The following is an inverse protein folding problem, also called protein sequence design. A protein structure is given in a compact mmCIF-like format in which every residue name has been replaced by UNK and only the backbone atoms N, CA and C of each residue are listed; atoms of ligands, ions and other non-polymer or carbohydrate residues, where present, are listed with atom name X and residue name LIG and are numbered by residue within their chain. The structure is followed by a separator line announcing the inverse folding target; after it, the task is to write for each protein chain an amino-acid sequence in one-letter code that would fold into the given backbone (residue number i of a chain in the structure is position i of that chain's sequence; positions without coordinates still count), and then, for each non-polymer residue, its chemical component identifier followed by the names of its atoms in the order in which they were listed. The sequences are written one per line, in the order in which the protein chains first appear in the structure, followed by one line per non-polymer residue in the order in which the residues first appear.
data_IF_273705387468
#
_entry.id   IF_273705387468
#
_cell.length_a   1.000
_cell.length_b   1.000
_cell.length_c   1.000
_cell.angle_alpha   90.00
_cell.angle_beta   90.00
_cell.angle_gamma   90.00
#
_symmetry.space_group_name_H-M   'P 1'
#
loop_
_entity.id
_entity.type
_entity.pdbx_description
1 polymer ?
#
# COMPACT_ATOMS: atom_id res chain seq x y z
N UNK A 1 -50.74 62.82 13.93
CA UNK A 1 -50.17 61.69 14.20
C UNK A 1 -48.88 60.85 13.66
N UNK A 2 -47.89 60.77 14.26
CA UNK A 2 -46.67 60.46 13.83
C UNK A 2 -46.41 58.80 14.24
N UNK A 3 -46.58 58.13 13.28
CA UNK A 3 -46.43 56.66 13.86
C UNK A 3 -44.77 55.99 14.20
N UNK A 4 -44.59 56.45 15.25
CA UNK A 4 -43.12 55.75 15.87
C UNK A 4 -43.39 54.09 15.59
N UNK A 5 -42.73 54.00 14.44
CA UNK A 5 -41.82 52.84 13.51
C UNK A 5 -40.50 52.52 14.44
N UNK A 6 -41.48 51.10 15.76
CA UNK A 6 -40.40 50.75 16.62
C UNK A 6 -38.57 50.46 15.81
N UNK A 7 -37.92 51.06 16.53
CA UNK A 7 -36.24 50.55 15.92
C UNK A 7 -36.18 49.14 16.05
N UNK A 8 -36.75 48.34 16.41
CA UNK A 8 -37.14 46.45 17.46
C UNK A 8 -37.77 46.17 16.01
N UNK A 9 -38.35 46.90 15.38
CA UNK A 9 -38.89 45.95 14.03
C UNK A 9 -37.93 45.49 12.99
N UNK A 10 -37.39 46.83 12.47
CA UNK A 10 -36.31 47.06 11.09
C UNK A 10 -35.24 45.99 12.17
N UNK A 11 -34.60 45.70 13.30
CA UNK A 11 -33.26 44.99 13.38
C UNK A 11 -34.08 43.91 13.73
N UNK A 12 -35.14 43.07 14.02
CA UNK A 12 -35.77 42.08 13.10
C UNK A 12 -35.78 41.40 11.88
N UNK A 13 -36.55 42.72 11.50
CA UNK A 13 -36.61 42.26 9.76
C UNK A 13 -35.42 41.71 9.27
N UNK A 14 -34.17 42.89 9.79
CA UNK A 14 -32.43 42.82 8.82
C UNK A 14 -32.33 41.16 9.54
N UNK A 15 -32.38 41.03 10.69
CA UNK A 15 -31.71 39.80 11.50
C UNK A 15 -32.22 38.31 10.42
N UNK A 16 -33.66 38.72 10.52
CA UNK A 16 -34.59 37.41 9.57
C UNK A 16 -33.68 37.41 8.12
N UNK A 17 -33.76 38.44 7.37
CA UNK A 17 -33.23 38.19 6.59
C UNK A 17 -31.71 37.69 6.13
N UNK A 18 -30.82 38.71 7.38
CA UNK A 18 -29.66 38.19 7.38
C UNK A 18 -29.26 36.52 7.48
N UNK A 19 -30.14 36.26 8.15
CA UNK A 19 -30.45 34.44 8.97
C UNK A 19 -30.60 33.83 7.43
N UNK A 20 -31.70 34.19 6.63
CA UNK A 20 -32.08 33.49 5.57
C UNK A 20 -31.33 33.68 4.24
N UNK A 21 -30.59 34.75 4.27
CA UNK A 21 -29.77 34.72 3.35
C UNK A 21 -28.07 33.47 3.77
N UNK A 22 -28.03 33.75 4.85
CA UNK A 22 -26.96 32.88 5.60
C UNK A 22 -27.66 31.06 5.66
N UNK A 23 -28.91 30.38 5.52
CA UNK A 23 -29.18 29.60 5.31
C UNK A 23 -29.21 29.30 4.04
N UNK A 24 -29.77 30.26 2.95
CA UNK A 24 -29.21 29.97 1.33
C UNK A 24 -28.08 29.99 1.16
N UNK A 25 -27.78 30.57 1.51
CA UNK A 25 -26.03 30.25 1.17
C UNK A 25 -25.63 29.11 1.62
N UNK A 26 -25.94 28.63 3.09
CA UNK A 26 -25.66 27.17 3.70
C UNK A 26 -26.41 26.06 2.72
N UNK A 27 -27.59 26.67 2.86
CA UNK A 27 -27.97 25.47 1.35
C UNK A 27 -27.49 25.56 -0.02
N UNK A 28 -27.03 26.45 -0.55
CA UNK A 28 -26.16 26.36 -1.82
C UNK A 28 -24.99 25.95 -1.58
N UNK A 29 -24.20 26.15 -0.34
CA UNK A 29 -23.07 25.33 -0.28
C UNK A 29 -23.53 23.97 0.23
N UNK A 30 -24.01 23.41 0.76
CA UNK A 30 -24.78 22.16 1.20
C UNK A 30 -25.24 21.22 -0.63
N UNK A 31 -25.65 21.50 -1.51
CA UNK A 31 -26.36 21.39 -2.65
C UNK A 31 -25.22 20.99 -3.22
N UNK A 32 -24.59 22.16 -3.54
CA UNK A 32 -22.93 22.37 -4.18
C UNK A 32 -21.85 21.48 -3.37
N UNK A 33 -22.22 20.76 -2.44
CA UNK A 33 -20.73 20.12 -1.94
C UNK A 33 -20.01 19.11 -2.81
N UNK A 34 -20.58 18.67 -4.21
CA UNK A 34 -19.70 17.32 -4.85
C UNK A 34 -18.83 18.47 -5.27
N UNK A 35 -19.19 19.61 -5.65
CA UNK A 35 -18.24 20.26 -7.06
C UNK A 35 -17.11 21.29 -6.16
N UNK A 36 -17.18 21.89 -4.58
CA UNK A 36 -16.50 22.12 -3.89
C UNK A 36 -15.30 21.87 -3.31
N UNK A 37 -15.29 20.31 -2.87
CA UNK A 37 -14.80 19.09 -2.17
C UNK A 37 -13.87 18.55 -3.43
N UNK A 38 -14.03 18.83 -4.50
CA UNK A 38 -13.31 18.53 -5.70
C UNK A 38 -12.64 19.47 -6.02
N UNK A 39 -12.38 20.47 -5.59
CA UNK A 39 -11.37 21.40 -6.08
C UNK A 39 -10.78 21.93 -4.91
N UNK A 40 -11.02 21.54 -3.76
CA UNK A 40 -9.89 21.28 -2.49
C UNK A 40 -8.88 20.25 -2.57
N UNK A 41 -9.62 19.43 -3.17
CA UNK A 41 -8.79 17.60 -2.98
C UNK A 41 -7.71 17.93 -4.31
N UNK A 42 -8.43 18.20 -5.99
CA UNK A 42 -7.68 18.36 -6.82
C UNK A 42 -6.46 19.17 -6.50
N UNK A 43 -6.96 20.43 -6.02
CA UNK A 43 -5.60 21.72 -5.46
C UNK A 43 -4.56 20.71 -4.66
N UNK A 44 -5.01 20.57 -3.72
CA UNK A 44 -3.99 19.54 -2.60
C UNK A 44 -2.90 19.09 -3.24
N UNK A 45 -3.50 18.39 -4.31
CA UNK A 45 -2.85 17.53 -4.63
C UNK A 45 -2.09 18.14 -6.14
N UNK A 46 -2.25 18.45 -7.14
CA UNK A 46 -2.11 19.49 -8.00
C UNK A 46 -0.91 20.68 -7.44
N UNK A 47 -0.82 21.03 -6.00
CA UNK A 47 0.47 21.54 -5.23
C UNK A 47 1.40 20.57 -5.07
N UNK A 48 1.08 19.54 -4.75
CA UNK A 48 2.58 18.08 -4.65
C UNK A 48 2.81 17.47 -5.70
N UNK A 49 2.33 17.60 -7.40
CA UNK A 49 3.08 17.51 -8.40
C UNK A 49 2.13 16.28 -9.37
N UNK A 50 1.22 15.81 -8.40
CA UNK A 50 1.09 14.40 -9.20
C UNK A 50 -0.44 14.86 -9.49
N UNK A 51 -0.26 14.25 -10.92
CA UNK A 51 -1.63 14.18 -11.81
C UNK A 51 -2.34 12.63 -11.70
N UNK A 52 -3.25 13.14 -10.34
CA UNK A 52 -4.46 12.12 -9.75
C UNK A 52 -5.74 12.78 -10.47
N UNK A 53 -6.54 11.70 -10.71
CA UNK A 53 -7.68 12.07 -10.73
C UNK A 53 -8.61 11.57 -9.66
N UNK A 54 -9.06 12.13 -8.60
CA UNK A 54 -10.01 11.61 -7.62
C UNK A 54 -11.39 11.68 -7.67
N UNK A 55 -11.89 10.73 -7.97
CA UNK A 55 -13.34 10.90 -8.30
C UNK A 55 -14.60 10.60 -6.85
N UNK A 56 -14.63 11.72 -6.39
CA UNK A 56 -15.24 12.11 -4.90
C UNK A 56 -17.27 11.25 -4.73
N UNK A 57 -16.88 10.11 -4.61
CA UNK A 57 -18.49 9.49 -4.82
C UNK A 57 -19.39 9.93 -3.71
N UNK A 58 -18.68 10.19 -2.06
CA UNK A 58 -19.60 10.34 -1.00
C UNK A 58 -18.26 11.18 -0.19
N UNK A 59 -18.51 12.33 0.52
CA UNK A 59 -18.13 13.08 1.69
C UNK A 59 -18.82 12.72 3.06
N UNK A 60 -18.37 12.10 3.71
CA UNK A 60 -19.49 12.20 5.21
C UNK A 60 -18.59 13.58 5.87
N UNK A 61 -18.94 12.91 7.33
CA UNK A 61 -19.01 14.33 8.18
C UNK A 61 -17.57 14.10 8.88
N UNK A 62 -17.06 12.82 8.61
CA UNK A 62 -15.87 12.21 9.01
C UNK A 62 -14.91 11.18 8.32
N UNK A 63 -14.93 11.51 7.15
CA UNK A 63 -14.49 10.73 6.61
C UNK A 63 -14.79 11.33 4.21
N UNK A 64 -13.76 10.14 3.81
CA UNK A 64 -14.29 10.24 2.59
C UNK A 64 -14.26 9.21 1.72
N UNK A 65 -15.09 8.75 1.04
CA UNK A 65 -15.42 7.94 0.15
C UNK A 65 -15.19 8.00 -1.71
N UNK A 66 -14.18 7.12 -2.07
CA UNK A 66 -14.21 7.64 -3.52
C UNK A 66 -13.20 6.53 -4.24
N UNK A 67 -12.77 7.05 -6.12
CA UNK A 67 -12.36 6.40 -6.62
C UNK A 67 -10.93 6.97 -6.87
N UNK A 68 -9.93 6.46 -7.18
CA UNK A 68 -8.61 7.18 -7.29
C UNK A 68 -8.32 6.11 -8.42
N UNK A 69 -7.45 7.25 -9.45
CA UNK A 69 -6.65 7.01 -10.79
C UNK A 69 -5.48 8.23 -10.17
N UNK A 70 -4.28 7.03 -10.66
CA UNK A 70 -3.28 8.16 -10.37
C UNK A 70 -2.08 7.71 -11.51
N UNK A 71 -1.40 8.90 -12.21
CA UNK A 71 -0.49 8.32 -13.85
C UNK A 71 -1.68 8.98 -15.23
N UNK A 72 -1.05 8.51 -16.33
CA UNK A 72 -2.08 8.75 -17.93
C UNK A 72 -3.24 8.13 -17.66
N UNK A 73 -4.42 9.55 -17.88
CA UNK A 73 -5.43 9.00 -17.51
C UNK A 73 -6.02 7.79 -18.90
N UNK A 74 -5.59 7.53 -20.07
CA UNK A 74 -5.49 6.33 -20.79
C UNK A 74 -4.84 5.11 -20.20
N UNK A 75 -4.20 5.56 -19.52
CA UNK A 75 -3.81 3.91 -18.74
C UNK A 75 -3.02 4.81 -17.59
N UNK A 76 -3.76 4.31 -16.68
CA UNK A 76 -3.52 4.57 -14.83
C UNK A 76 -2.38 3.70 -14.38
N UNK A 77 -1.22 4.36 -13.61
CA UNK A 77 -0.48 3.47 -12.86
C UNK A 77 -1.41 2.79 -11.80
N UNK A 78 -2.15 3.22 -11.01
CA UNK A 78 -2.83 3.31 -10.23
C UNK A 78 -4.16 3.35 -10.46
N UNK A 79 -5.06 2.14 -9.89
CA UNK A 79 -6.92 2.22 -9.86
C UNK A 79 -7.08 1.80 -8.89
N UNK A 80 -7.91 2.20 -7.43
CA UNK A 80 -8.32 2.22 -6.53
C UNK A 80 -9.64 2.25 -7.33
N UNK A 81 -10.75 0.93 -6.57
CA UNK A 81 -12.02 1.13 -6.87
C UNK A 81 -12.80 1.54 -5.64
N UNK A 82 -12.59 1.62 -4.49
CA UNK A 82 -12.91 2.18 -3.31
C UNK A 82 -12.60 2.47 -2.63
N UNK A 83 -11.93 3.82 -2.26
CA UNK A 83 -10.96 4.15 -1.27
C UNK A 83 -11.96 4.75 -0.03
N UNK A 84 -11.91 4.57 1.18
CA UNK A 84 -12.36 4.91 2.51
C UNK A 84 -11.24 5.50 3.16
N UNK A 85 -11.25 6.98 3.61
CA UNK A 85 -10.55 7.36 4.58
C UNK A 85 -11.47 7.95 5.72
N UNK A 86 -11.29 7.15 6.95
CA UNK A 86 -11.54 7.67 8.27
C UNK A 86 -10.95 9.07 8.40
N UNK A 87 -11.18 9.91 9.23
CA UNK A 87 -10.54 11.32 10.00
C UNK A 87 -10.73 11.04 11.44
N UNK A 88 -9.20 11.21 12.36
CA UNK A 88 -9.77 11.94 13.38
C UNK A 88 -9.93 13.31 13.53
N UNK A 89 -10.90 13.84 14.32
CA UNK A 89 -10.50 15.37 14.56
C UNK A 89 -10.36 15.88 16.15
N UNK A 90 -9.01 16.43 16.18
CA UNK A 90 -8.28 17.03 17.85
C UNK A 90 -9.03 17.93 18.13
N UNK A 91 -9.75 18.03 18.79
CA UNK A 91 -10.60 18.86 19.65
C UNK A 91 -9.51 20.00 19.82
N UNK A 92 -9.54 21.21 20.24
CA UNK A 92 -8.97 22.32 20.27
C UNK A 92 -7.84 22.39 21.37
N UNK A 93 -8.18 21.59 22.43
CA UNK A 93 -7.04 21.41 23.79
C UNK A 93 -6.19 20.10 23.45
N UNK A 94 -5.93 19.52 21.87
CA UNK A 94 -4.85 18.88 21.77
C UNK A 94 -3.96 20.02 21.64
N UNK A 95 -2.47 19.21 21.80
CA UNK A 95 -1.14 20.04 21.55
C UNK A 95 -0.74 20.92 20.52
N UNK A 96 -1.30 20.16 19.39
CA UNK A 96 -1.31 20.58 18.36
C UNK A 96 -2.61 21.43 17.18
N UNK A 97 -3.39 21.93 18.48
CA UNK A 97 -4.35 22.36 17.94
C UNK A 97 -5.56 22.01 17.55
N UNK A 98 -6.43 22.40 16.13
CA UNK A 98 -7.58 21.93 15.40
C UNK A 98 -6.82 21.24 14.20
N UNK A 99 -6.56 20.08 14.43
CA UNK A 99 -6.08 19.09 13.54
C UNK A 99 -6.80 17.58 12.73
N UNK A 100 -6.89 17.43 11.42
CA UNK A 100 -7.44 16.63 10.93
C UNK A 100 -6.32 15.33 10.68
N UNK A 101 -6.54 14.72 11.51
CA UNK A 101 -5.50 13.50 11.07
C UNK A 101 -6.31 12.38 10.46
N UNK A 102 -5.61 11.54 9.25
CA UNK A 102 -6.44 10.46 9.07
C UNK A 102 -6.05 9.30 10.03
N UNK A 103 -7.17 8.55 10.55
CA UNK A 103 -7.12 7.45 11.33
C UNK A 103 -6.82 6.21 10.78
N UNK A 104 -7.74 6.26 9.73
CA UNK A 104 -8.09 4.77 8.84
C UNK A 104 -8.03 5.15 7.07
N UNK A 105 -7.16 4.53 6.52
CA UNK A 105 -7.32 3.85 4.82
C UNK A 105 -7.83 3.19 4.39
N UNK A 106 -8.62 2.95 3.53
CA UNK A 106 -9.12 1.20 3.24
C UNK A 106 -9.10 1.25 2.15
N UNK A 107 -8.22 0.44 1.73
CA UNK A 107 -8.00 0.33 0.10
C UNK A 107 -8.93 -0.78 -0.53
N UNK A 108 -9.92 -0.45 -1.25
CA UNK A 108 -10.58 -1.92 -1.73
C UNK A 108 -10.25 -1.91 -2.99
N UNK A 109 -10.03 -3.15 -3.30
CA UNK A 109 -9.23 -3.92 -4.98
C UNK A 109 -8.73 -2.67 -5.90
N UNK A 110 -7.64 -2.27 -5.19
CA UNK A 110 -6.32 -1.56 -5.64
C UNK A 110 -5.31 -2.27 -6.32
N UNK A 111 -5.83 -2.04 -8.01
CA UNK A 111 -4.66 -2.22 -9.51
C UNK A 111 -3.78 -1.70 -9.65
N UNK A 112 -2.25 -1.68 -8.84
CA UNK A 112 -0.99 -1.90 -8.79
C UNK A 112 -0.26 -1.61 -10.29
N UNK A 113 0.42 -1.09 -11.59
CA UNK A 113 1.13 -1.82 -12.21
C UNK A 113 2.61 -1.26 -11.70
N UNK A 114 3.56 -2.11 -11.81
CA UNK A 114 4.81 -1.77 -11.59
C UNK A 114 6.20 -2.36 -12.61
N UNK A 115 7.11 -1.72 -12.86
CA UNK A 115 8.50 -2.19 -13.47
C UNK A 115 9.31 -2.46 -13.09
N UNK A 116 9.71 -3.95 -13.05
CA UNK A 116 10.87 -4.19 -12.62
C UNK A 116 11.88 -4.39 -14.11
N UNK A 117 12.91 -3.85 -13.48
CA UNK A 117 14.00 -3.97 -14.56
C UNK A 117 15.75 -3.60 -14.13
N UNK A 118 16.55 -4.30 -14.78
CA UNK A 118 17.71 -3.99 -14.38
C UNK A 118 18.14 -4.01 -12.33
N UNK A 119 17.68 -5.07 -11.82
CA UNK A 119 17.28 -4.81 -10.34
C UNK A 119 16.65 -3.75 -9.35
N UNK A 120 15.62 -2.71 -9.89
CA UNK A 120 15.21 -2.16 -9.89
C UNK A 120 13.53 -1.89 -9.71
N UNK A 121 12.86 -1.85 -8.61
CA UNK A 121 11.04 -1.91 -8.99
C UNK A 121 10.91 -0.21 -8.79
N UNK A 122 10.13 -0.14 -10.05
CA UNK A 122 9.39 1.26 -10.39
C UNK A 122 8.33 1.09 -10.32
N UNK A 123 7.55 1.70 -9.31
CA UNK A 123 5.87 2.08 -9.38
C UNK A 123 5.28 3.01 -10.16
N UNK A 124 6.46 3.75 -11.38
CA UNK A 124 5.63 4.62 -11.94
C UNK A 124 5.51 5.79 -11.62
N UNK A 125 4.27 6.70 -11.78
CA UNK A 125 3.89 7.42 -10.92
C UNK A 125 3.94 7.58 -9.64
N UNK A 126 3.62 6.46 -8.75
CA UNK A 126 3.84 6.34 -7.09
C UNK A 126 5.54 6.33 -7.14
N UNK A 127 6.17 6.45 -7.85
CA UNK A 127 7.73 6.79 -6.74
C UNK A 127 8.37 7.66 -6.18
N UNK A 128 7.83 8.85 -6.83
CA UNK A 128 8.02 10.03 -6.09
C UNK A 128 7.61 10.00 -4.30
N UNK A 129 6.41 9.68 -4.51
CA UNK A 129 5.81 9.77 -3.09
C UNK A 129 6.65 8.74 -2.07
N UNK A 130 6.95 7.27 -2.68
CA UNK A 130 7.67 6.07 -1.92
C UNK A 130 8.87 7.11 -1.43
N UNK A 131 9.46 7.79 -2.15
CA UNK A 131 11.12 7.95 -2.11
C UNK A 131 10.76 9.19 -1.14
N UNK A 132 9.62 9.61 -1.05
CA UNK A 132 9.45 10.87 0.35
C UNK A 132 9.21 10.40 1.43
N UNK A 133 8.21 9.08 1.27
CA UNK A 133 7.83 8.16 2.58
C UNK A 133 9.19 7.41 3.55
N UNK A 134 9.67 6.89 2.20
CA UNK A 134 11.53 6.20 2.80
C UNK A 134 12.55 7.34 2.91
N UNK A 135 12.55 8.40 2.26
CA UNK A 135 13.94 9.33 2.15
C UNK A 135 13.47 10.42 3.32
N UNK A 136 12.30 10.31 4.45
CA UNK A 136 12.37 11.14 5.72
C UNK A 136 12.27 10.60 6.68
N UNK A 137 12.66 10.73 7.95
CA UNK A 137 12.62 9.73 8.98
C UNK A 137 11.32 10.28 9.73
N UNK A 138 10.45 8.99 10.12
CA UNK A 138 9.03 9.46 10.78
C UNK A 138 9.37 9.82 11.69
N UNK A 139 8.28 11.07 11.46
CA UNK A 139 8.22 12.33 12.25
C UNK A 139 7.60 11.89 13.90
N UNK A 140 8.72 11.77 14.94
CA UNK A 140 8.48 10.94 16.50
C UNK A 140 6.59 11.42 16.62
N UNK A 141 6.11 12.39 16.57
CA UNK A 141 4.68 12.37 17.27
C UNK A 141 3.66 12.45 16.79
N UNK A 142 3.42 12.25 14.91
CA UNK A 142 2.68 11.86 14.19
C UNK A 142 1.92 10.18 14.48
N UNK A 143 0.88 9.75 14.72
CA UNK A 143 0.36 8.78 14.59
C UNK A 143 -0.21 7.98 13.08
N UNK A 144 0.52 7.37 12.76
CA UNK A 144 0.38 6.88 11.06
C UNK A 144 -0.99 6.34 11.06
N UNK A 145 -1.70 6.65 9.95
CA UNK A 145 -3.25 6.35 9.76
C UNK A 145 -2.77 4.51 10.05
N UNK A 146 -3.91 3.73 10.02
CA UNK A 146 -3.92 2.30 9.74
C UNK A 146 -4.56 2.21 8.34
N UNK A 147 -3.33 1.22 7.55
CA UNK A 147 -4.03 1.26 6.14
C UNK A 147 -4.28 -0.35 5.81
N UNK A 148 -5.38 -0.34 5.35
CA UNK A 148 -5.96 -1.70 5.10
C UNK A 148 -5.96 -1.52 3.10
N UNK A 149 -5.55 -2.94 2.79
CA UNK A 149 -5.45 -3.07 1.36
C UNK A 149 -6.14 -4.23 1.59
N UNK A 150 -7.25 -4.50 0.70
CA UNK A 150 -8.40 -5.75 0.44
C UNK A 150 -8.06 -5.74 -1.01
N UNK A 151 -8.10 -6.98 -1.53
CA UNK A 151 -8.07 -7.64 -2.92
C UNK A 151 -7.29 -6.67 -4.30
N UNK A 152 -6.10 -6.25 -3.24
CA UNK A 152 -5.24 -5.43 -4.03
C UNK A 152 -4.12 -6.88 -5.47
N UNK A 153 -4.24 -6.17 -6.46
CA UNK A 153 -3.65 -6.73 -7.54
C UNK A 153 -2.33 -5.74 -8.28
N UNK A 154 -1.24 -6.59 -8.01
CA UNK A 154 0.20 -5.75 -8.35
C UNK A 154 0.57 -6.57 -9.42
N UNK A 155 0.38 -5.59 -11.30
CA UNK A 155 0.96 -5.89 -12.35
C UNK A 155 2.04 -5.45 -12.95
N UNK A 156 3.22 -6.66 -12.49
CA UNK A 156 4.40 -6.14 -12.49
C UNK A 156 5.04 -6.75 -14.04
N UNK A 157 5.40 -5.96 -14.27
CA UNK A 157 6.19 -5.62 -16.01
C UNK A 157 7.72 -6.27 -15.33
N UNK A 158 8.14 -7.76 -16.03
CA UNK A 158 9.57 -8.29 -15.73
C UNK A 158 10.24 -8.04 -17.04
N UNK A 159 11.28 -8.38 -17.16
CA UNK A 159 12.62 -8.63 -17.98
C UNK A 159 12.30 -10.11 -18.52
N UNK A 160 11.77 -11.04 -17.45
CA UNK A 160 11.28 -12.14 -17.87
C UNK A 160 9.52 -12.48 -18.63
N UNK A 161 9.02 -11.59 -18.30
CA UNK A 161 7.38 -11.33 -19.06
C UNK A 161 6.49 -10.34 -17.43
N UNK A 162 5.19 -10.98 -18.25
CA UNK A 162 4.33 -9.87 -17.16
C UNK A 162 4.17 -10.71 -15.65
N UNK A 163 4.14 -10.57 -15.10
CA UNK A 163 4.02 -11.26 -13.24
C UNK A 163 2.34 -10.53 -12.73
N UNK A 164 1.30 -11.43 -12.39
CA UNK A 164 0.62 -10.89 -11.55
C UNK A 164 0.95 -11.08 -9.91
N UNK A 165 0.53 -10.31 -9.31
CA UNK A 165 0.14 -10.68 -7.50
C UNK A 165 -0.82 -10.34 -6.99
N UNK A 166 -1.58 -10.97 -6.51
CA UNK A 166 -2.62 -10.57 -5.74
C UNK A 166 -2.20 -10.59 -4.18
N UNK A 167 -2.75 -9.20 -3.75
CA UNK A 167 -2.33 -9.33 -2.16
C UNK A 167 -3.38 -8.50 -0.98
N UNK A 168 -3.50 -8.80 -0.08
CA UNK A 168 -3.91 -7.92 0.93
C UNK A 168 -2.76 -7.95 2.37
N UNK A 169 -3.25 -6.60 2.44
CA UNK A 169 -2.24 -6.42 3.50
C UNK A 169 -2.65 -5.59 4.86
N UNK A 170 -2.39 -5.52 6.35
CA UNK A 170 -2.65 -4.71 6.99
C UNK A 170 -1.33 -3.43 7.42
N UNK A 171 -1.08 -2.29 7.34
CA UNK A 171 -0.41 -1.85 8.11
C UNK A 171 -1.00 -0.94 9.48
N UNK A 172 -0.15 -0.62 10.25
CA UNK A 172 -0.62 0.07 11.68
C UNK A 172 0.10 0.89 12.28
N UNK A 173 0.43 1.72 12.15
CA UNK A 173 1.55 2.74 12.96
C UNK A 173 2.46 2.94 12.05
N UNK A 174 2.88 2.39 10.94
CA UNK A 174 3.72 2.06 9.69
C UNK A 174 4.49 0.89 10.26
N UNK A 175 3.95 -0.26 10.61
CA UNK A 175 4.26 -1.29 11.01
C UNK A 175 3.38 -2.32 9.81
N UNK A 176 4.19 -3.12 9.21
CA UNK A 176 3.66 -3.85 8.50
C UNK A 176 2.94 -5.26 9.14
N UNK A 177 1.96 -5.04 9.95
CA UNK A 177 0.72 -6.54 10.60
C UNK A 177 0.60 -7.63 9.72
N UNK A 178 -0.13 -7.60 8.97
CA UNK A 178 -0.29 -8.52 7.98
C UNK A 178 -0.06 -8.65 6.88
N UNK A 179 0.45 -9.35 5.77
CA UNK A 179 0.16 -9.60 4.16
C UNK A 179 0.10 -11.29 4.16
N UNK A 180 -0.74 -10.89 3.09
CA UNK A 180 -1.06 -12.41 2.33
C UNK A 180 -1.04 -11.71 1.25
N UNK A 181 0.07 -12.85 0.05
CA UNK A 181 0.28 -12.11 -1.10
C UNK A 181 0.23 -13.78 -1.96
N UNK A 182 -0.16 -13.74 -2.89
CA UNK A 182 -0.47 -15.06 -3.67
C UNK A 182 0.27 -14.13 -5.54
N UNK A 183 1.32 -15.59 -6.03
CA UNK A 183 1.25 -15.02 -7.38
C UNK A 183 0.85 -16.55 -8.23
N UNK A 184 -0.35 -16.29 -9.09
CA UNK A 184 -0.86 -17.60 -9.79
C UNK A 184 0.60 -17.76 -10.60
N UNK A 185 0.09 -19.46 -10.81
CA UNK A 185 1.67 -19.38 -11.89
C UNK A 185 1.46 -19.17 -13.14
N UNK A 186 2.86 -18.36 -13.57
CA UNK A 186 3.21 -17.72 -14.88
C UNK A 186 3.77 -18.56 -15.58
N UNK A 187 4.17 -18.11 -16.49
CA UNK A 187 5.35 -18.81 -17.79
C UNK A 187 6.30 -17.23 -17.77
N UNK A 188 7.69 -17.45 -17.38
CA UNK A 188 8.72 -16.30 -17.69
C UNK A 188 9.58 -17.19 -18.66
N UNK A 189 9.90 -16.21 -19.49
CA UNK A 189 11.08 -16.67 -20.26
C UNK A 189 11.77 -15.12 -20.68
N UNK A 190 13.25 -15.48 -20.91
CA UNK A 190 14.18 -14.20 -21.03
C UNK A 190 15.71 -14.91 -21.11
N UNK A 191 15.96 -15.03 -22.61
CA UNK A 191 17.11 -15.30 -22.96
C UNK A 191 17.02 -16.70 -22.98
N UNK A 192 18.48 -17.09 -22.02
CA UNK A 192 18.49 -18.30 -21.45
C UNK A 192 17.93 -19.21 -19.92
N UNK A 193 17.04 -18.05 -19.73
CA UNK A 193 16.10 -17.76 -18.60
C UNK A 193 15.04 -18.62 -18.80
N UNK A 194 14.35 -19.80 -18.46
CA UNK A 194 12.63 -19.65 -18.41
C UNK A 194 12.58 -20.60 -17.32
N UNK A 195 11.05 -20.44 -17.07
CA UNK A 195 10.11 -21.09 -16.16
C UNK A 195 8.82 -21.10 -16.29
N UNK A 196 8.50 -22.59 -16.24
CA UNK A 196 7.05 -22.74 -16.12
C UNK A 196 6.35 -22.99 -15.10
N UNK A 197 4.93 -22.61 -14.98
CA UNK A 197 4.59 -22.60 -13.78
C UNK A 197 4.84 -21.64 -12.47
N UNK A 198 5.69 -20.46 -12.69
CA UNK A 198 6.15 -20.38 -11.61
C UNK A 198 5.44 -19.87 -11.05
N UNK A 199 5.13 -20.21 -9.39
CA UNK A 199 4.10 -19.26 -8.57
C UNK A 199 4.47 -19.57 -7.32
N UNK A 200 3.56 -19.07 -6.57
CA UNK A 200 3.56 -18.99 -5.15
C UNK A 200 3.22 -18.21 -4.23
N UNK A 201 3.25 -18.14 -2.79
CA UNK A 201 2.53 -17.30 -1.83
C UNK A 201 3.26 -16.96 -0.88
N UNK A 202 3.41 -15.94 -0.13
CA UNK A 202 3.75 -15.01 0.93
C UNK A 202 3.17 -14.96 1.94
N UNK A 203 2.76 -15.13 3.21
CA UNK A 203 2.21 -15.12 4.39
C UNK A 203 3.47 -13.83 5.37
N UNK A 204 2.65 -13.06 5.83
CA UNK A 204 3.79 -12.56 7.12
C UNK A 204 2.83 -11.78 8.02
N UNK A 205 3.06 -12.32 8.92
CA UNK A 205 2.54 -11.73 10.65
C UNK A 205 3.55 -11.05 11.52
N UNK A 206 3.16 -9.95 11.96
CA UNK A 206 3.72 -9.54 12.95
C UNK A 206 2.87 -9.50 14.02
N UNK A 207 3.77 -9.66 15.71
CA UNK A 207 3.60 -9.56 16.57
C UNK A 207 4.63 -9.16 18.02
N UNK A 208 3.66 -7.87 18.06
CA UNK A 208 5.20 -7.07 18.56
C UNK A 208 6.30 -7.00 17.91
N UNK A 209 7.23 -7.21 18.33
CA UNK A 209 8.58 -7.12 17.76
C UNK A 209 9.27 -8.75 16.89
N UNK A 210 7.75 -9.32 16.62
CA UNK A 210 8.85 -10.26 15.89
C UNK A 210 7.32 -10.28 14.79
N UNK A 211 8.21 -10.84 13.54
CA UNK A 211 6.94 -11.28 12.22
C UNK A 211 7.73 -12.78 11.66
N UNK A 212 6.56 -13.34 12.23
CA UNK A 212 6.02 -14.74 11.74
C UNK A 212 5.82 -14.93 10.05
N UNK A 213 7.00 -15.17 9.13
CA UNK A 213 7.10 -15.73 7.56
C UNK A 213 6.75 -16.93 7.39
N UNK A 214 5.70 -16.88 6.22
CA UNK A 214 6.05 -17.99 5.32
C UNK A 214 5.78 -18.39 3.96
N UNK A 215 7.26 -18.81 3.13
CA UNK A 215 6.84 -18.63 1.40
C UNK A 215 6.69 -20.10 1.14
N UNK A 216 6.04 -20.01 -0.32
CA UNK A 216 5.74 -21.30 -1.03
C UNK A 216 5.63 -20.93 -2.26
N UNK A 217 6.85 -21.40 -2.81
CA UNK A 217 6.92 -21.08 -4.34
C UNK A 217 7.22 -22.37 -4.79
N UNK A 218 6.94 -22.44 -6.55
CA UNK A 218 7.07 -23.73 -6.54
C UNK A 218 7.13 -23.37 -8.47
N UNK A 219 7.93 -24.41 -9.60
CA UNK A 219 8.14 -24.00 -10.60
C UNK A 219 7.59 -25.57 -11.27
N UNK A 220 7.03 -25.81 -12.40
CA UNK A 220 7.21 -26.99 -12.64
C UNK A 220 8.25 -27.68 -13.24
N UNK A 221 8.91 -26.41 -14.28
CA UNK A 221 10.46 -26.39 -14.92
C UNK A 221 10.62 -24.85 -14.85
N UNK A 222 12.34 -25.44 -14.10
CA UNK A 222 13.14 -23.92 -14.45
C UNK A 222 14.29 -23.85 -15.36
N UNK A 223 14.53 -23.13 -16.05
CA UNK A 223 16.05 -22.94 -16.49
C UNK A 223 16.78 -22.00 -16.38
N UNK A 224 17.78 -21.53 -15.50
CA UNK A 224 18.81 -20.71 -15.28
C UNK A 224 19.78 -20.71 -14.79
N UNK A 225 20.85 -19.85 -15.37
CA UNK A 225 21.94 -20.09 -15.20
C UNK A 225 22.46 -21.75 -15.25
N UNK A 226 22.53 -21.99 -16.13
CA UNK A 226 23.19 -23.51 -16.26
C UNK A 226 22.85 -24.14 -14.99
N UNK A 227 21.15 -23.76 -14.65
CA UNK A 227 20.30 -25.11 -13.90
C UNK A 227 19.36 -25.10 -13.78
N UNK A 228 19.11 -26.98 -14.06
CA UNK A 228 17.83 -26.95 -14.99
C UNK A 228 16.77 -27.77 -13.88
N UNK A 229 15.49 -27.52 -13.60
CA UNK A 229 14.96 -28.30 -12.77
C UNK A 229 13.60 -28.54 -13.25
N UNK A 230 13.13 -29.72 -12.40
CA UNK A 230 11.84 -30.20 -12.93
C UNK A 230 10.64 -30.17 -11.20
N UNK A 231 9.52 -29.95 -11.22
CA UNK A 231 8.80 -30.07 -9.74
C UNK A 231 9.42 -29.75 -8.99
N UNK A 232 10.09 -28.12 -9.33
CA UNK A 232 11.17 -27.72 -7.66
C UNK A 232 9.72 -27.04 -7.08
N UNK A 233 9.64 -27.14 -5.65
CA UNK A 233 8.97 -26.41 -4.28
C UNK A 233 10.13 -26.35 -3.50
N UNK A 234 10.07 -24.83 -3.37
CA UNK A 234 10.55 -24.13 -1.83
C UNK A 234 9.23 -23.99 -1.03
N UNK A 235 9.47 -24.35 0.34
CA UNK A 235 9.17 -24.03 1.72
C UNK A 235 10.02 -23.35 2.30
N UNK A 236 9.77 -22.42 2.96
CA UNK A 236 10.49 -21.53 3.81
C UNK A 236 10.00 -20.87 5.10
N UNK A 237 9.79 -21.00 6.04
CA UNK A 237 8.93 -20.48 7.40
C UNK A 237 10.33 -19.76 8.33
N UNK A 238 9.66 -18.52 8.75
CA UNK A 238 10.43 -17.73 9.45
C UNK A 238 9.99 -16.82 10.86
N UNK A 239 10.73 -17.11 11.71
CA UNK A 239 9.93 -15.91 12.93
C UNK A 239 11.44 -15.30 12.60
N UNK A 240 11.34 -14.08 12.93
CA UNK A 240 12.30 -12.62 12.14
C UNK A 240 12.20 -11.45 13.50
N UNK A 241 13.41 -10.91 13.93
CA UNK A 241 13.14 -9.83 14.36
C UNK A 241 12.11 -8.84 13.50
N UNK A 242 11.31 -7.58 13.87
CA UNK A 242 10.82 -6.79 12.98
C UNK A 242 12.10 -5.52 12.51
N UNK A 243 12.37 -5.31 11.32
CA UNK A 243 13.46 -4.56 10.89
C UNK A 243 13.46 -3.10 11.37
N UNK A 244 14.02 -2.53 12.11
CA UNK A 244 14.10 -1.21 12.73
C UNK A 244 14.01 -0.37 11.28
N UNK A 245 13.34 0.36 10.77
CA UNK A 245 13.65 0.61 9.14
C UNK A 245 14.18 2.35 9.63
N UNK A 246 14.44 2.81 10.98
CA UNK A 246 14.81 3.75 11.07
C UNK A 246 16.49 3.87 11.42
N UNK A 247 16.94 2.32 12.09
CA UNK A 247 18.38 2.23 12.44
C UNK A 247 19.05 1.33 11.24
N UNK A 248 17.95 1.00 10.18
CA UNK A 248 18.40 0.08 9.47
C UNK A 248 19.34 -1.43 10.13
N UNK A 249 18.78 -1.69 10.86
CA UNK A 249 19.04 -2.93 11.74
C UNK A 249 18.00 -4.10 11.46
N UNK A 250 18.25 -5.22 11.62
CA UNK A 250 17.66 -6.05 11.69
C UNK A 250 18.05 -6.89 12.79
N UNK A 251 18.75 -6.72 13.77
CA UNK A 251 19.34 -7.23 14.57
C UNK A 251 18.33 -8.27 15.88
N UNK A 252 18.86 -9.63 15.86
CA UNK A 252 17.95 -10.35 16.69
C UNK A 252 17.69 -11.70 16.59
N UNK A 253 17.36 -12.60 17.57
CA UNK A 253 17.27 -14.14 17.29
C UNK A 253 16.38 -14.59 15.82
N UNK A 254 16.83 -15.23 15.28
CA UNK A 254 16.25 -15.58 13.38
C UNK A 254 16.38 -17.07 13.61
N UNK A 255 14.82 -17.87 14.22
CA UNK A 255 14.84 -19.17 13.27
C UNK A 255 14.25 -19.01 11.56
N UNK A 256 14.85 -19.62 11.05
CA UNK A 256 14.40 -20.15 9.81
C UNK A 256 14.45 -21.82 9.50
N UNK A 257 12.89 -21.80 8.92
CA UNK A 257 13.35 -23.30 8.20
C UNK A 257 13.18 -23.30 6.97
N UNK A 258 13.58 -24.56 5.92
CA UNK A 258 13.72 -24.45 4.35
C UNK A 258 13.74 -25.66 3.87
N UNK A 259 12.83 -25.99 3.29
CA UNK A 259 12.77 -27.13 2.38
C UNK A 259 12.79 -27.31 1.28
N UNK A 260 13.63 -27.88 0.05
CA UNK A 260 13.27 -27.51 -1.19
C UNK A 260 13.00 -28.65 -1.40
N UNK A 261 12.14 -29.14 -2.60
CA UNK A 261 11.58 -30.31 -2.90
C UNK A 261 11.88 -30.22 -4.73
N UNK A 262 12.36 -31.34 -5.32
CA UNK A 262 12.36 -31.23 -6.75
C UNK A 262 12.52 -32.73 -7.30
N UNK A 263 12.05 -32.98 -8.33
CA UNK A 263 11.75 -34.29 -8.95
C UNK A 263 13.31 -34.64 -9.80
N UNK A 264 13.61 -33.65 -10.00
CA UNK A 264 15.26 -33.27 -10.95
C UNK A 264 15.80 -32.30 -10.80
N UNK A 265 16.88 -32.25 -10.70
CA UNK A 265 17.39 -30.63 -10.69
C UNK A 265 19.04 -31.16 -11.03
N UNK A 266 19.68 -30.31 -12.75
CA UNK A 266 20.71 -30.55 -13.25
C UNK A 266 21.18 -29.40 -13.12
N UNK A 267 22.86 -29.10 -12.31
CA UNK A 267 23.92 -28.04 -12.33
C UNK A 267 24.67 -28.60 -13.16
N UNK A 268 24.80 -27.51 -14.21
CA UNK A 268 26.01 -28.02 -15.43
C UNK A 268 25.90 -29.59 -15.95
N UNK A 269 27.18 -30.15 -15.47
CA UNK A 269 26.99 -31.49 -16.07
C UNK A 269 26.92 -32.96 -15.03
N UNK A 270 26.22 -32.13 -13.68
CA UNK A 270 26.10 -32.85 -12.54
C UNK A 270 24.34 -33.11 -12.42
N UNK A 271 23.74 -34.31 -11.95
CA UNK A 271 22.34 -34.40 -12.27
C UNK A 271 21.74 -34.74 -11.06
N UNK A 272 20.68 -34.46 -9.98
CA UNK A 272 20.47 -35.25 -8.92
C UNK A 272 18.50 -35.42 -9.46
N UNK A 273 18.16 -36.62 -8.75
CA UNK A 273 16.88 -36.97 -8.68
C UNK A 273 16.05 -37.49 -7.49
N UNK A 274 14.98 -36.77 -7.16
CA UNK A 274 14.01 -36.70 -5.83
C UNK A 274 14.76 -35.68 -4.68
N UNK A 275 15.16 -34.97 -5.41
CA UNK A 275 15.70 -33.85 -4.45
C UNK A 275 15.20 -33.75 -3.53
N UNK A 276 15.35 -33.64 -1.73
CA UNK A 276 14.85 -33.42 -0.50
C UNK A 276 15.81 -32.50 0.23
N UNK A 277 15.21 -31.42 0.29
CA UNK A 277 16.95 -30.84 0.75
C UNK A 277 16.23 -29.73 2.54
N UNK A 278 16.51 -30.14 3.50
CA UNK A 278 16.60 -29.52 5.00
C UNK A 278 17.18 -28.87 5.39
N UNK A 279 17.16 -27.63 5.58
CA UNK A 279 17.72 -26.51 6.48
C UNK A 279 16.72 -26.28 7.25
N UNK A 280 17.47 -26.18 8.80
CA UNK A 280 17.07 -25.38 9.53
C UNK A 280 17.87 -24.23 10.50
N UNK A 281 17.88 -23.02 10.70
CA UNK A 281 18.85 -22.25 11.17
C UNK A 281 17.71 -21.72 12.25
N UNK A 282 18.92 -22.03 13.77
CA UNK A 282 18.50 -20.97 14.89
C UNK A 282 19.46 -20.14 15.19
N UNK A 283 19.54 -18.45 15.36
CA UNK A 283 20.91 -18.00 15.45
C UNK A 283 20.32 -16.43 15.71
N UNK A 284 21.92 -15.71 15.85
CA UNK A 284 21.51 -14.26 16.11
C UNK A 284 21.47 -13.75 14.52
N UNK A 285 20.76 -12.78 14.08
CA UNK A 285 20.96 -11.67 13.05
C UNK A 285 21.41 -10.83 13.52
N UNK A 286 22.36 -10.05 12.56
CA UNK A 286 23.43 -8.54 13.45
C UNK A 286 23.31 -8.02 11.60
N UNK A 287 23.26 -6.91 11.03
CA UNK A 287 23.10 -6.18 10.20
C UNK A 287 22.02 -5.88 9.50
N UNK A 288 21.67 -4.95 8.08
CA UNK A 288 20.59 -5.01 7.32
C UNK A 288 20.62 -5.61 5.81
N UNK A 289 19.31 -5.92 5.59
CA UNK A 289 19.19 -6.64 4.52
C UNK A 289 19.49 -6.09 3.29
N UNK A 290 20.45 -5.29 2.60
CA UNK A 290 21.18 -4.95 1.99
C UNK A 290 22.56 -5.58 1.92
N UNK A 291 22.63 -6.21 2.92
CA UNK A 291 23.73 -6.58 3.24
C UNK A 291 24.15 -8.11 3.03
N UNK A 292 23.03 -8.22 2.25
CA UNK A 292 23.22 -9.96 2.21
C UNK A 292 23.57 -9.63 0.35
N UNK A 293 24.21 -9.41 -0.23
CA UNK A 293 24.62 -9.68 -1.95
C UNK A 293 25.58 -10.41 -1.78
#
# INVERSE_FOLDING_TARGET
MRQRRSPTRLILVSLAVALLVVLVLASALYLNRRAAARQVLVGWLDQRGIKADVEVETLEMNGFVGRIRIGDPARPDVMVERVEVDYAIAGPWATGGLAVTPSRIRLLRPVVRATWAGGKLSLGSLDPLIDEFTGRPPQPDSRSPLVIVEGGRLNLTTEYGPVQVLADARVDNGKLIRLHAVMPAAALKSGDTAADGFGGALDLTTRGDRVAASLDIGARSLRAGGVAGRSLRLKATGDLPYPDLKTHKGDGRAVVNLTLDGDRVDLGDSGARGVDLRLAFDGQTSGWIDSFA
#
